data_IF_034382942125
#
_entry.id   IF_034382942125
#
_cell.length_a   1.000
_cell.length_b   1.000
_cell.length_c   1.000
_cell.angle_alpha   90.00
_cell.angle_beta   90.00
_cell.angle_gamma   90.00
#
_symmetry.space_group_name_H-M   'P 1'
#
loop_
_entity.id
_entity.type
_entity.pdbx_description
1 polymer ?
#
# COMPACT_ATOMS: atom_id res chain seq x y z
N UNK A 1 12.06 -1.69 -13.49
CA UNK A 1 11.71 -1.58 -12.58
C UNK A 1 10.58 -2.07 -12.82
N UNK A 2 9.31 -2.11 -13.77
CA UNK A 2 8.30 -3.08 -13.81
C UNK A 2 8.80 -4.06 -14.23
N UNK A 3 9.42 -4.67 -15.51
CA UNK A 3 9.74 -5.38 -16.21
C UNK A 3 10.23 -6.37 -15.09
N UNK A 4 11.41 -5.90 -14.05
CA UNK A 4 11.93 -6.52 -13.27
C UNK A 4 10.59 -7.39 -11.97
N UNK A 5 9.57 -6.38 -11.67
CA UNK A 5 9.15 -7.22 -10.27
C UNK A 5 8.10 -8.01 -11.05
N UNK A 6 7.86 -7.79 -12.75
CA UNK A 6 7.26 -9.16 -13.01
C UNK A 6 8.33 -10.65 -13.51
N UNK A 7 8.92 -10.16 -13.80
CA UNK A 7 10.13 -10.90 -13.88
C UNK A 7 10.11 -12.11 -12.49
N UNK A 8 10.57 -11.20 -11.68
CA UNK A 8 10.54 -11.99 -10.06
C UNK A 8 9.06 -13.09 -9.83
N UNK A 9 7.81 -12.46 -10.15
CA UNK A 9 6.77 -13.03 -10.12
C UNK A 9 6.36 -14.27 -11.18
N UNK A 10 6.61 -13.79 -12.38
CA UNK A 10 6.70 -14.92 -13.33
C UNK A 10 7.73 -16.04 -13.39
N UNK A 11 8.73 -15.99 -12.91
CA UNK A 11 10.17 -16.43 -12.72
C UNK A 11 10.58 -16.41 -13.93
N UNK A 12 11.04 -15.33 -14.61
CA UNK A 12 11.09 -14.78 -15.86
C UNK A 12 12.56 -13.95 -16.10
N UNK A 13 13.47 -13.42 -16.82
CA UNK A 13 13.97 -12.52 -17.08
C UNK A 13 14.03 -11.36 -17.41
N UNK A 14 14.08 -10.36 -16.67
CA UNK A 14 13.73 -9.06 -16.82
C UNK A 14 13.85 -8.57 -18.66
N UNK A 15 14.59 -9.00 -19.26
CA UNK A 15 15.38 -8.60 -20.39
C UNK A 15 13.91 -9.09 -21.52
N UNK A 16 13.57 -10.68 -21.07
CA UNK A 16 12.35 -11.19 -21.55
C UNK A 16 11.19 -10.76 -21.55
N UNK A 17 10.74 -9.99 -20.21
CA UNK A 17 9.31 -9.63 -19.63
C UNK A 17 9.43 -7.92 -20.20
N UNK A 18 10.55 -7.31 -20.47
CA UNK A 18 10.33 -5.99 -21.19
C UNK A 18 10.22 -5.73 -22.48
N UNK A 19 10.27 -7.07 -23.35
CA UNK A 19 9.53 -7.34 -25.06
C UNK A 19 8.25 -7.24 -25.46
N UNK A 20 7.67 -7.92 -23.96
CA UNK A 20 6.70 -8.20 -24.06
C UNK A 20 5.18 -7.39 -23.14
N UNK A 21 6.17 -6.18 -22.56
CA UNK A 21 5.08 -5.57 -21.74
C UNK A 21 4.22 -4.13 -23.01
N UNK A 22 3.52 -4.26 -22.73
CA UNK A 22 2.48 -2.98 -23.13
C UNK A 22 3.10 -1.60 -23.01
N UNK A 23 4.12 -1.10 -23.06
CA UNK A 23 3.98 0.36 -22.88
C UNK A 23 3.32 1.40 -23.37
N UNK A 24 2.46 0.77 -24.22
CA UNK A 24 1.29 1.93 -24.20
C UNK A 24 0.01 1.81 -23.87
N UNK A 25 -0.16 1.21 -22.93
CA UNK A 25 -1.45 0.39 -21.72
C UNK A 25 -0.83 0.53 -20.57
N UNK A 26 -0.07 1.70 -20.60
CA UNK A 26 0.09 2.33 -19.19
C UNK A 26 -0.17 3.48 -18.50
N UNK A 27 -1.56 3.15 -17.70
CA UNK A 27 -1.90 4.45 -17.15
C UNK A 27 -0.98 5.10 -15.67
N UNK A 28 -1.15 6.11 -15.35
CA UNK A 28 -1.10 6.60 -14.00
C UNK A 28 -1.86 7.48 -13.28
N UNK A 29 -2.04 6.72 -12.15
CA UNK A 29 -3.42 7.35 -11.23
C UNK A 29 -2.15 8.30 -10.09
N UNK A 30 -2.91 9.52 -9.53
CA UNK A 30 -2.61 10.43 -9.20
C UNK A 30 -2.89 10.32 -7.48
N UNK A 31 -3.93 9.28 -7.38
CA UNK A 31 -4.47 9.26 -6.04
C UNK A 31 -5.30 7.23 -6.35
N UNK A 32 -5.54 7.20 -4.73
CA UNK A 32 -6.28 5.97 -4.92
C UNK A 32 -6.47 5.36 -3.55
N UNK A 33 -8.01 5.15 -3.30
CA UNK A 33 -8.35 5.13 -2.14
C UNK A 33 -8.87 3.36 -1.40
N UNK A 34 -8.17 2.90 -0.61
CA UNK A 34 -9.04 1.71 -0.14
C UNK A 34 -10.07 1.64 0.29
N UNK A 35 -11.37 0.70 -0.21
CA UNK A 35 -12.33 1.25 0.25
C UNK A 35 -12.18 0.64 1.86
N UNK A 36 -13.82 0.68 1.92
CA UNK A 36 -14.61 0.25 3.69
C UNK A 36 -13.92 1.17 4.51
N UNK A 37 -13.78 2.78 4.19
CA UNK A 37 -13.28 3.81 5.54
C UNK A 37 -11.60 3.16 5.02
N UNK A 38 -11.36 2.65 4.71
CA UNK A 38 -9.31 2.83 4.21
C UNK A 38 -8.75 4.23 3.91
N UNK A 39 -7.18 4.33 3.68
CA UNK A 39 -6.88 5.45 3.60
C UNK A 39 -6.92 6.08 2.35
N UNK A 40 -6.71 7.21 1.88
CA UNK A 40 -6.58 7.95 0.48
C UNK A 40 -5.29 8.15 0.37
N UNK A 41 -4.36 7.25 -0.50
CA UNK A 41 -3.12 6.98 -0.85
C UNK A 41 -3.09 8.15 -1.99
N UNK A 42 -2.01 9.29 -2.18
CA UNK A 42 -1.82 10.38 -3.04
C UNK A 42 -0.40 10.24 -3.34
N UNK A 43 0.15 10.47 -4.58
CA UNK A 43 1.22 10.11 -5.14
C UNK A 43 1.85 11.46 -4.72
N UNK A 44 3.47 11.50 -4.55
CA UNK A 44 3.83 12.74 -4.49
C UNK A 44 3.65 13.72 -5.19
N UNK A 45 3.81 13.34 -6.15
CA UNK A 45 3.23 14.41 -7.55
C UNK A 45 2.16 15.07 -7.49
N UNK A 46 1.00 14.78 -6.90
CA UNK A 46 -0.31 15.43 -6.25
C UNK A 46 -0.27 15.90 -5.03
N UNK A 47 0.79 15.59 -4.02
CA UNK A 47 0.74 16.12 -2.64
C UNK A 47 1.76 17.69 -2.84
N UNK A 48 2.57 17.60 -3.93
CA UNK A 48 3.15 18.24 -4.00
C UNK A 48 2.69 19.84 -4.54
N UNK A 49 1.38 20.00 -4.53
CA UNK A 49 0.25 20.62 -5.05
C UNK A 49 -0.31 21.68 -3.59
N UNK A 50 -0.33 20.93 -2.88
CA UNK A 50 -1.43 21.51 -1.35
C UNK A 50 -0.80 20.28 -0.40
N UNK A 51 -0.43 21.86 0.86
CA UNK A 51 -0.01 20.91 2.18
C UNK A 51 1.03 21.10 3.07
N UNK A 52 1.04 21.58 4.10
CA UNK A 52 2.32 21.52 5.14
C UNK A 52 3.05 19.26 4.90
N UNK A 53 4.52 19.58 4.92
CA UNK A 53 5.08 18.18 4.94
C UNK A 53 4.77 17.15 5.79
N UNK A 54 4.32 17.74 7.22
CA UNK A 54 3.99 16.66 8.45
C UNK A 54 2.84 15.84 7.47
N UNK A 55 1.91 16.14 6.81
CA UNK A 55 0.47 15.63 6.59
C UNK A 55 0.51 14.78 5.43
N UNK A 56 1.59 14.89 4.52
CA UNK A 56 1.67 14.47 3.17
C UNK A 56 0.75 13.24 3.24
N UNK A 57 -0.32 12.88 2.25
CA UNK A 57 -0.30 11.73 2.12
C UNK A 57 0.31 10.80 1.20
N UNK A 58 1.47 11.26 0.92
CA UNK A 58 2.04 10.43 0.01
C UNK A 58 3.37 9.46 0.95
N UNK A 59 3.41 9.78 2.37
CA UNK A 59 4.54 8.87 3.04
C UNK A 59 3.22 7.97 3.47
N UNK A 60 3.97 6.83 3.35
CA UNK A 60 3.56 5.35 3.46
C UNK A 60 4.14 4.36 4.36
N UNK A 61 3.21 3.55 5.34
CA UNK A 61 3.52 2.27 5.35
C UNK A 61 3.47 1.09 4.66
N UNK A 62 4.62 0.46 4.10
CA UNK A 62 3.61 -0.87 3.52
C UNK A 62 4.41 -1.83 4.43
N UNK A 63 3.97 -3.30 4.05
CA UNK A 63 4.38 -4.78 4.09
C UNK A 63 4.97 -5.26 3.19
N UNK A 64 5.91 -6.12 3.52
CA UNK A 64 6.08 -7.31 2.46
C UNK A 64 6.33 -8.38 3.34
N UNK A 65 5.68 -9.92 2.91
CA UNK A 65 6.15 -11.01 3.01
C UNK A 65 6.95 -11.71 2.36
N UNK A 66 7.81 -12.50 2.66
CA UNK A 66 9.03 -13.11 2.05
C UNK A 66 9.05 -14.48 3.11
N UNK A 67 8.88 -15.85 2.34
CA UNK A 67 9.33 -17.25 2.86
C UNK A 67 10.68 -17.40 3.31
N UNK A 68 10.89 -17.98 4.58
CA UNK A 68 12.36 -18.12 5.14
C UNK A 68 12.86 -19.71 4.50
N UNK A 69 14.34 -19.87 4.49
CA UNK A 69 14.57 -21.45 4.63
C UNK A 69 13.96 -21.77 5.45
N UNK A 70 13.23 -22.27 6.24
CA UNK A 70 12.54 -22.83 6.98
C UNK A 70 10.92 -22.72 6.59
N UNK A 71 10.60 -22.68 5.42
CA UNK A 71 9.38 -22.68 4.96
C UNK A 71 8.36 -21.58 6.01
N UNK A 72 8.40 -20.80 6.73
CA UNK A 72 7.76 -19.82 7.81
C UNK A 72 7.80 -18.48 7.02
N UNK A 73 6.63 -17.97 6.85
CA UNK A 73 6.39 -16.34 6.56
C UNK A 73 6.53 -15.39 6.94
N UNK A 74 8.28 -14.82 6.81
CA UNK A 74 8.31 -13.63 7.55
C UNK A 74 7.48 -11.82 7.40
N UNK A 75 7.05 -11.38 7.83
CA UNK A 75 6.30 -9.81 7.82
C UNK A 75 7.49 -8.81 7.69
N UNK A 76 7.83 -8.02 6.62
CA UNK A 76 9.00 -7.00 7.03
C UNK A 76 8.22 -5.35 6.69
N UNK A 77 7.73 -4.94 7.70
CA UNK A 77 7.20 -3.57 7.28
C UNK A 77 8.65 -2.67 7.18
N UNK A 78 7.99 -1.78 6.40
CA UNK A 78 8.42 -0.47 5.72
C UNK A 78 8.19 0.89 5.65
N UNK A 79 8.47 1.87 5.27
CA UNK A 79 8.26 3.24 5.33
C UNK A 79 8.66 3.83 3.82
N UNK A 80 7.87 4.88 3.35
CA UNK A 80 8.41 5.36 1.94
C UNK A 80 7.55 6.81 1.54
N UNK A 81 8.09 7.14 0.74
CA UNK A 81 7.32 8.17 -0.32
C UNK A 81 7.16 7.25 -1.62
N UNK A 82 5.40 7.38 -1.85
CA UNK A 82 4.79 7.04 -2.83
C UNK A 82 5.07 8.26 -4.24
N UNK A 83 5.63 7.45 -4.91
CA UNK A 83 6.48 8.16 -6.18
C UNK A 83 5.02 8.62 -7.14
N UNK A 84 4.86 7.23 -7.60
CA UNK A 84 3.79 7.15 -8.49
C UNK A 84 2.47 5.35 -8.19
N UNK A 85 1.49 5.68 -8.50
CA UNK A 85 0.47 4.41 -8.97
C UNK A 85 0.43 4.49 -10.49
N UNK A 86 0.84 2.99 -10.58
CA UNK A 86 0.89 2.33 -12.02
C UNK A 86 -0.31 1.08 -12.32
N UNK A 87 -1.36 1.70 -13.21
CA UNK A 87 -2.31 0.66 -13.55
C UNK A 87 -1.48 0.24 -14.97
N UNK A 88 -1.69 -0.96 -14.87
CA UNK A 88 -1.06 -2.07 -16.05
C UNK A 88 -2.22 -3.23 -16.69
N UNK A 89 -2.92 -2.97 -17.99
CA UNK A 89 -3.39 -3.89 -18.72
C UNK A 89 -2.56 -5.04 -19.29
N UNK A 90 -2.37 -6.29 -18.92
CA UNK A 90 -1.70 -6.97 -19.14
C UNK A 90 -2.59 -7.88 -20.47
N UNK A 91 -1.77 -8.04 -21.61
CA UNK A 91 -2.23 -8.52 -22.78
C UNK A 91 -2.28 -10.39 -22.56
N UNK A 92 -3.64 -10.76 -22.80
CA UNK A 92 -4.21 -12.33 -22.43
C UNK A 92 -2.73 -12.75 -23.27
N UNK A 93 -2.69 -14.00 -22.85
CA UNK A 93 -1.30 -15.08 -23.31
C UNK A 93 -0.85 -15.89 -22.25
N UNK A 94 -0.12 -16.84 -23.13
CA UNK A 94 0.57 -17.81 -21.91
C UNK A 94 2.26 -17.19 -21.54
N UNK A 95 2.65 -16.19 -21.95
CA UNK A 95 3.61 -15.40 -21.26
C UNK A 95 3.54 -15.21 -19.59
N UNK A 96 2.40 -14.42 -19.98
CA UNK A 96 2.00 -13.50 -18.43
C UNK A 96 1.31 -14.73 -17.47
N UNK A 97 0.85 -15.88 -17.92
CA UNK A 97 -0.16 -16.95 -17.29
C UNK A 97 -1.13 -16.48 -16.64
N UNK A 98 -1.22 -16.67 -15.51
CA UNK A 98 -2.71 -16.42 -14.15
C UNK A 98 -2.81 -14.70 -14.44
N UNK A 99 -1.50 -14.00 -14.99
CA UNK A 99 -1.59 -12.33 -14.97
C UNK A 99 -2.71 -11.78 -16.93
N UNK A 100 -2.23 -12.91 -17.32
CA UNK A 100 -2.52 -12.54 -18.82
C UNK A 100 -4.16 -12.38 -18.58
N UNK A 101 -4.54 -11.20 -19.54
CA UNK A 101 -5.64 -10.52 -19.46
C UNK A 101 -6.36 -9.78 -17.99
N UNK A 102 -5.46 -9.16 -17.43
CA UNK A 102 -6.10 -8.81 -16.16
C UNK A 102 -5.14 -7.24 -15.93
N UNK A 103 -5.65 -6.32 -15.22
CA UNK A 103 -5.20 -5.18 -14.71
C UNK A 103 -4.52 -5.18 -13.22
N UNK A 104 -3.40 -4.95 -13.69
CA UNK A 104 -2.32 -5.40 -11.84
C UNK A 104 -2.76 -3.40 -11.85
N UNK A 105 -2.23 -3.27 -10.64
CA UNK A 105 -1.81 -2.21 -10.22
C UNK A 105 -1.12 -2.31 -9.00
N UNK A 106 -0.16 -1.59 -9.58
CA UNK A 106 1.57 -1.23 -9.10
C UNK A 106 1.82 -0.26 -7.95
N UNK A 107 2.67 0.01 -7.15
CA UNK A 107 3.14 1.01 -6.67
C UNK A 107 4.79 1.44 -6.96
N UNK A 108 4.98 2.89 -7.42
CA UNK A 108 6.55 3.03 -7.51
C UNK A 108 6.65 3.80 -6.09
N UNK A 109 7.38 3.18 -5.40
CA UNK A 109 8.05 3.85 -4.14
C UNK A 109 9.66 4.38 -3.84
N UNK A 110 9.68 4.92 -3.04
CA UNK A 110 11.06 5.55 -2.75
C UNK A 110 11.32 5.05 -1.12
N UNK A 111 11.58 3.69 -0.87
CA UNK A 111 11.48 3.38 0.49
C UNK A 111 12.58 4.11 1.71
N UNK A 112 12.27 4.39 2.17
CA UNK A 112 13.20 5.34 3.67
C UNK A 112 14.65 3.94 4.56
N UNK A 113 15.43 4.70 4.80
CA UNK A 113 16.50 3.92 5.87
C UNK A 113 16.10 4.01 6.59
N UNK A 114 15.08 2.80 7.65
CA UNK A 114 15.04 2.99 8.74
C UNK A 114 15.93 2.04 9.92
N UNK A 115 17.37 1.56 9.57
CA UNK A 115 18.42 0.62 10.16
C UNK A 115 17.27 -0.06 10.73
N UNK A 116 16.21 -0.69 10.31
CA UNK A 116 15.26 -1.95 10.64
C UNK A 116 14.35 -1.85 11.37
N UNK A 117 14.41 -0.54 11.75
CA UNK A 117 13.12 -0.25 13.20
C UNK A 117 11.60 0.34 12.61
N UNK A 118 10.85 -0.06 13.42
CA UNK A 118 8.97 -0.13 13.32
C UNK A 118 8.79 1.34 14.02
N UNK A 119 7.79 2.12 13.39
CA UNK A 119 7.06 3.35 13.95
C UNK A 119 6.53 2.51 15.53
N UNK A 120 5.49 1.94 14.78
CA UNK A 120 4.85 1.39 15.92
C UNK A 120 5.23 0.83 17.12
N UNK A 121 6.63 0.62 17.45
CA UNK A 121 7.32 -0.37 18.49
C UNK A 121 8.04 0.50 19.16
N UNK A 122 8.89 1.80 18.15
CA UNK A 122 9.63 2.68 18.79
C UNK A 122 9.73 4.12 18.06
N UNK A 123 10.04 5.05 18.45
CA UNK A 123 10.69 6.60 17.55
C UNK A 123 11.75 6.03 16.90
N UNK A 124 10.86 6.38 16.10
CA UNK A 124 12.04 6.01 14.35
C UNK A 124 12.21 7.37 13.97
N UNK A 125 13.26 7.33 13.27
CA UNK A 125 13.53 8.77 12.06
C UNK A 125 14.28 7.81 11.32
N UNK A 126 13.92 8.41 9.77
CA UNK A 126 14.20 8.20 8.53
C UNK A 126 15.79 9.17 8.87
N UNK A 127 16.86 8.62 7.74
CA UNK A 127 18.14 8.43 7.50
C UNK A 127 18.42 9.12 6.44
N UNK A 128 18.03 8.19 5.15
CA UNK A 128 17.91 8.74 4.08
C UNK A 128 16.76 8.28 3.18
N UNK A 129 16.90 7.78 1.93
CA UNK A 129 15.70 7.35 0.84
C UNK A 129 16.25 6.42 -0.29
N UNK A 130 16.10 5.30 0.00
CA UNK A 130 16.65 4.30 -1.23
C UNK A 130 16.36 3.91 -2.28
N UNK A 131 16.99 3.83 -3.26
CA UNK A 131 16.59 3.47 -4.34
C UNK A 131 14.56 3.07 -4.65
N UNK A 132 14.57 3.43 -5.93
CA UNK A 132 12.82 3.56 -6.55
C UNK A 132 12.80 2.10 -6.39
N UNK A 133 11.85 1.27 -6.08
CA UNK A 133 11.22 -0.07 -6.16
C UNK A 133 9.93 0.22 -6.85
N UNK A 134 9.19 -1.10 -7.59
CA UNK A 134 7.84 -1.52 -7.65
C UNK A 134 7.55 -2.71 -6.83
N UNK A 135 6.43 -2.30 -6.03
CA UNK A 135 5.60 -3.65 -5.32
C UNK A 135 3.63 -3.10 -5.69
N UNK A 136 3.44 -4.45 -5.44
CA UNK A 136 2.14 -4.57 -5.65
C UNK A 136 1.37 -3.28 -4.32
N UNK A 137 0.43 -3.12 -5.03
CA UNK A 137 -0.24 -2.34 -4.27
C UNK A 137 -1.20 -2.56 -3.10
N UNK A 138 -1.06 -4.13 -2.98
CA UNK A 138 -1.69 -4.53 -1.86
C UNK A 138 -0.70 -4.30 -0.35
N UNK A 139 0.51 -4.44 -1.17
CA UNK A 139 1.38 -4.14 0.11
C UNK A 139 1.70 -2.51 1.08
N UNK A 140 0.51 -1.87 0.29
CA UNK A 140 0.71 -0.49 0.85
C UNK A 140 -0.60 -0.85 2.07
N UNK A 141 0.25 0.03 3.42
CA UNK A 141 -1.11 -0.61 4.31
C UNK A 141 -1.88 0.37 5.08
N UNK A 142 -1.12 1.89 5.20
CA UNK A 142 -1.67 2.91 5.57
C UNK A 142 -0.80 4.07 5.42
N UNK A 143 -1.41 5.57 5.24
CA UNK A 143 -0.49 6.61 5.24
C UNK A 143 0.09 6.88 6.75
N UNK A 144 1.26 8.03 6.95
CA UNK A 144 1.68 7.80 7.73
C UNK A 144 2.25 9.35 8.10
N UNK A 145 2.25 10.13 9.22
CA UNK A 145 2.24 11.48 9.51
C UNK A 145 4.54 11.23 9.52
N UNK A 146 4.79 12.64 9.43
CA UNK A 146 6.14 13.08 9.71
C UNK A 146 6.12 14.33 10.56
N UNK A 147 7.16 14.41 11.45
CA UNK A 147 6.99 14.96 12.54
C UNK A 147 8.72 15.42 12.61
N UNK A 148 8.95 16.78 12.98
CA UNK A 148 10.77 17.56 12.59
C UNK A 148 10.31 17.54 14.08
N UNK A 149 11.29 16.85 14.43
CA UNK A 149 11.73 17.24 15.96
C UNK A 149 13.58 17.17 16.13
N UNK A 150 14.31 18.10 16.63
CA UNK A 150 15.87 18.22 16.86
C UNK A 150 16.51 18.23 15.80
N UNK A 151 16.29 18.27 14.71
CA UNK A 151 16.22 18.63 13.52
C UNK A 151 15.96 17.30 12.25
N UNK A 152 15.40 16.32 13.18
CA UNK A 152 15.29 15.23 12.60
C UNK A 152 14.02 15.06 12.06
N UNK A 153 13.47 14.13 11.47
CA UNK A 153 12.07 13.61 10.78
C UNK A 153 11.87 12.09 11.27
N UNK A 154 11.04 12.42 12.94
CA UNK A 154 10.31 11.11 13.24
C UNK A 154 8.97 10.89 12.01
N UNK A 155 8.43 9.59 12.16
CA UNK A 155 7.60 8.78 11.45
C UNK A 155 6.43 8.72 12.80
N UNK A 156 5.44 9.16 12.56
CA UNK A 156 4.16 8.93 13.30
C UNK A 156 3.42 7.36 12.46
N UNK A 157 3.24 6.70 12.96
CA UNK A 157 2.68 5.59 12.25
C UNK A 157 1.16 5.73 13.18
N UNK A 158 0.38 6.10 12.10
CA UNK A 158 -1.46 6.44 12.43
C UNK A 158 -2.18 5.13 12.62
N UNK A 159 -1.42 4.28 12.41
CA UNK A 159 -2.45 2.75 12.30
C UNK A 159 -2.04 2.26 14.21
N UNK A 160 -3.60 1.80 14.70
CA UNK A 160 -3.37 1.46 16.04
C UNK A 160 -3.22 -0.51 15.53
N UNK A 161 -2.14 -0.80 16.34
CA UNK A 161 -1.31 -2.04 15.80
C UNK A 161 -2.51 -3.23 15.60
N UNK A 162 -3.93 -2.90 15.68
CA UNK A 162 -4.79 -4.65 15.81
C UNK A 162 -5.80 -4.15 14.44
N UNK A 163 -5.65 -3.32 13.51
CA UNK A 163 -6.30 -3.22 12.10
C UNK A 163 -5.97 -4.21 10.86
N UNK A 164 -6.16 -5.81 11.06
CA UNK A 164 -5.73 -6.94 10.33
C UNK A 164 -6.73 -6.87 8.94
N UNK A 165 -6.36 -6.22 8.03
CA UNK A 165 -7.44 -6.03 6.82
C UNK A 165 -7.60 -7.52 6.53
N UNK A 166 -8.68 -8.07 6.72
CA UNK A 166 -9.55 -9.02 6.25
C UNK A 166 -10.54 -9.29 4.88
N UNK A 167 -10.65 -10.04 4.18
CA UNK A 167 -11.29 -10.27 2.81
C UNK A 167 -12.67 -10.26 3.38
N UNK A 168 -13.64 -9.54 3.08
CA UNK A 168 -15.10 -10.03 3.44
C UNK A 168 -15.19 -10.87 1.88
N UNK A 169 -15.90 -11.93 2.29
CA UNK A 169 -16.37 -12.63 0.85
C UNK A 169 -17.56 -12.52 0.90
N UNK A 170 -18.40 -11.59 -0.56
CA UNK A 170 -19.46 -11.19 -0.54
C UNK A 170 -20.57 -12.64 -0.13
N UNK A 171 -21.14 -12.46 0.80
CA UNK A 171 -21.87 -13.31 1.06
C UNK A 171 -23.41 -12.43 0.45
N UNK A 172 -24.68 -11.91 -0.58
CA UNK A 172 -25.49 -11.54 -0.09
C UNK A 172 -26.58 -13.25 -0.62
N UNK A 173 -27.20 -13.07 0.73
CA UNK A 173 -28.52 -13.70 0.65
C UNK A 173 -29.31 -13.38 2.09
N UNK A 174 -30.33 -12.60 1.34
CA UNK A 174 -31.15 -12.30 2.42
C UNK A 174 -32.39 -12.76 3.34
N UNK A 175 -32.61 -12.90 4.76
CA UNK A 175 -33.78 -13.32 5.36
C UNK A 175 -33.85 -12.49 6.41
N UNK A 176 -34.21 -11.43 7.28
CA UNK A 176 -35.93 -11.37 7.13
C UNK A 176 -35.95 -11.69 8.89
N UNK A 177 -36.01 -11.19 9.90
CA UNK A 177 -36.89 -11.12 11.12
C UNK A 177 -36.76 -9.75 11.91
N UNK A 178 -37.56 -9.09 12.08
CA UNK A 178 -37.55 -8.12 13.18
C UNK A 178 -38.01 -9.03 14.40
N UNK A 179 -37.04 -8.59 15.86
CA UNK A 179 -37.83 -8.56 16.94
C UNK A 179 -37.20 -7.33 17.42
N UNK A 180 -38.10 -6.44 18.13
CA UNK A 180 -38.45 -5.05 19.05
C UNK A 180 -38.07 -5.39 20.85
N UNK A 181 -37.43 -4.48 21.13
CA UNK A 181 -37.89 -4.36 22.71
C UNK A 181 -37.41 -2.96 22.68
N UNK A 182 -37.96 -2.28 23.00
CA UNK A 182 -38.31 -1.37 23.96
C UNK A 182 -37.85 -1.28 25.33
N UNK A 183 -36.72 -0.47 26.25
CA UNK A 183 -37.15 1.17 26.15
C UNK A 183 -36.22 1.79 27.64
N UNK A 184 -35.66 3.22 27.24
CA UNK A 184 -35.17 3.70 29.14
C UNK A 184 -34.76 4.74 28.41
N UNK A 185 -35.78 5.78 27.94
CA UNK A 185 -35.17 7.42 28.50
C UNK A 185 -33.90 8.14 29.42
N UNK A 186 -33.46 9.14 29.17
CA UNK A 186 -32.59 9.93 30.38
C UNK A 186 -31.48 9.40 29.85
N UNK A 187 -30.92 10.99 29.31
CA UNK A 187 -30.77 11.72 30.04
C UNK A 187 -29.57 13.02 29.22
N UNK A 188 -29.84 13.81 28.71
CA UNK A 188 -29.03 15.10 28.94
C UNK A 188 -27.84 15.29 27.66
N UNK A 189 -28.27 16.46 26.23
CA UNK A 189 -27.78 17.66 25.93
C UNK A 189 -26.44 18.02 26.59
N UNK A 190 -25.26 18.46 26.02
CA UNK A 190 -25.04 19.53 25.05
C UNK A 190 -23.39 19.06 24.59
#
# INVERSE_FOLDING_TARGET
RIARYFGQILGKRSAEVKKQLPMAVLFTAGKLRIQYGGDLFQTKQVSHRLGALESRNCYIKFETEFETHSGSILTRTGYSDLEKIIILAVPPGPFFGALGGKSVILALVKPWDMDGKVASKENVYFKDRRAMIIMDVRSLKAIVGLVKTQGRWGIIDRVPGAATTTFADHITAGAGEQVQDELSDNDFIL
#
